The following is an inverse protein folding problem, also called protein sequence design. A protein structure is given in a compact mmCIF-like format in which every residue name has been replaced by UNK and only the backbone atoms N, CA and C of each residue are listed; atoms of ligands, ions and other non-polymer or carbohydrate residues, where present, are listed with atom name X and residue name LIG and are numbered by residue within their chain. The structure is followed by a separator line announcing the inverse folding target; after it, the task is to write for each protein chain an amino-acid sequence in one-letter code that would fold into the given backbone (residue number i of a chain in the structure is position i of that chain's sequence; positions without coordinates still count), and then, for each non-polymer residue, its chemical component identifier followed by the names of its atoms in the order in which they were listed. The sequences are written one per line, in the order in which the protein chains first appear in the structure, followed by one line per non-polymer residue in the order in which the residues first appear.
data_IF_122906514394
#
_entry.id   IF_122906514394
#
_cell.length_a   1.000
_cell.length_b   1.000
_cell.length_c   1.000
_cell.angle_alpha   90.00
_cell.angle_beta   90.00
_cell.angle_gamma   90.00
#
_symmetry.space_group_name_H-M   'P 1'
#
loop_
_entity.id
_entity.type
_entity.pdbx_description
1 polymer ?
#
# COMPACT_ATOMS: atom_id res chain seq x y z
N UNK A 1 11.78 -12.43 -2.19
CA UNK A 1 12.55 -13.91 -1.95
C UNK A 1 12.70 -13.83 -0.36
N UNK A 2 12.60 -15.12 -0.22
CA UNK A 2 12.68 -15.40 1.12
C UNK A 2 11.31 -15.83 1.85
N UNK A 3 10.21 -16.42 1.33
CA UNK A 3 8.94 -16.35 1.60
C UNK A 3 8.90 -17.97 2.31
N UNK A 4 10.32 -18.43 3.13
CA UNK A 4 9.83 -19.63 3.71
C UNK A 4 10.23 -18.89 5.71
N UNK A 5 10.49 -17.72 5.40
CA UNK A 5 10.99 -17.41 6.74
C UNK A 5 9.59 -15.78 6.98
N UNK A 6 8.90 -16.02 8.58
CA UNK A 6 8.51 -15.07 8.89
C UNK A 6 8.70 -13.40 8.47
N UNK A 7 7.94 -12.59 8.90
CA UNK A 7 8.26 -10.93 8.68
C UNK A 7 9.42 -10.88 9.44
N UNK A 8 9.95 -10.97 10.93
CA UNK A 8 10.81 -9.99 11.80
C UNK A 8 12.54 -10.71 11.03
N UNK A 9 12.53 -12.33 10.82
CA UNK A 9 13.50 -12.64 9.94
C UNK A 9 13.81 -12.39 8.75
N UNK A 10 12.88 -12.29 8.03
CA UNK A 10 12.43 -11.70 6.37
C UNK A 10 12.75 -10.28 6.43
N UNK A 11 12.59 -9.12 7.28
CA UNK A 11 13.17 -8.44 7.45
C UNK A 11 14.66 -8.35 7.46
N UNK A 12 15.54 -9.01 8.01
CA UNK A 12 16.80 -8.68 8.96
C UNK A 12 17.38 -9.20 7.37
N UNK A 13 17.17 -10.52 7.21
CA UNK A 13 17.73 -11.43 6.39
C UNK A 13 17.67 -11.05 4.66
N UNK A 14 16.94 -10.62 4.39
CA UNK A 14 16.56 -9.90 3.10
C UNK A 14 16.01 -8.86 2.87
N UNK A 15 15.60 -8.23 3.31
CA UNK A 15 14.82 -6.83 3.24
C UNK A 15 16.30 -5.75 3.62
N UNK A 16 16.55 -6.05 4.36
CA UNK A 16 17.72 -4.48 4.91
C UNK A 16 18.51 -4.37 4.66
N UNK A 17 19.20 -5.89 4.01
CA UNK A 17 20.85 -5.66 2.85
C UNK A 17 20.37 -4.88 1.98
N UNK A 18 18.87 -5.74 1.15
CA UNK A 18 18.67 -4.90 0.42
C UNK A 18 18.28 -3.33 -0.21
N UNK A 19 17.49 -2.84 1.03
CA UNK A 19 17.53 -2.18 1.16
C UNK A 19 18.77 -1.22 1.20
N UNK A 20 19.50 -1.13 2.49
CA UNK A 20 20.64 -0.70 2.24
C UNK A 20 21.40 -0.27 0.74
N UNK A 21 20.90 -0.75 -0.06
CA UNK A 21 22.28 -0.48 -1.44
C UNK A 21 21.41 0.30 -2.37
N UNK A 22 20.09 0.81 -1.49
CA UNK A 22 19.61 1.98 -2.39
C UNK A 22 20.10 3.39 -2.45
N UNK A 23 21.68 3.58 -1.20
CA UNK A 23 22.47 4.49 -0.87
C UNK A 23 22.72 5.43 -2.10
N UNK A 24 23.25 3.98 -3.08
CA UNK A 24 23.62 3.89 -4.59
C UNK A 24 22.44 4.80 -5.40
N UNK A 25 22.50 5.76 -5.65
CA UNK A 25 20.98 6.49 -6.36
C UNK A 25 21.57 5.96 -7.76
N UNK A 26 22.13 5.59 -8.41
CA UNK A 26 22.14 4.94 -9.66
C UNK A 26 21.79 3.34 -9.56
N UNK A 27 21.61 2.43 -8.64
CA UNK A 27 21.53 0.97 -8.57
C UNK A 27 19.87 1.61 -8.04
N UNK A 28 19.60 2.62 -7.20
CA UNK A 28 18.35 3.11 -6.81
C UNK A 28 17.25 3.19 -8.18
N UNK A 29 18.21 4.05 -9.31
CA UNK A 29 16.98 4.94 -10.33
C UNK A 29 16.91 3.30 -11.44
N UNK A 30 17.86 2.44 -11.38
CA UNK A 30 17.96 1.15 -12.39
C UNK A 30 16.78 0.70 -11.60
N UNK A 31 16.68 0.25 -10.32
CA UNK A 31 15.75 -0.94 -9.66
C UNK A 31 13.99 -0.25 -10.16
N UNK A 32 13.48 1.53 -9.67
CA UNK A 32 12.77 1.46 -9.87
C UNK A 32 11.95 1.85 -10.64
N UNK A 33 13.05 2.36 -12.29
CA UNK A 33 12.74 2.13 -13.54
C UNK A 33 12.28 0.54 -13.80
N UNK A 34 12.85 -0.40 -13.36
CA UNK A 34 12.43 -1.71 -13.81
C UNK A 34 10.82 -2.11 -12.97
N UNK A 35 11.20 -1.80 -11.50
CA UNK A 35 9.61 -1.80 -10.95
C UNK A 35 8.42 -1.13 -11.70
N UNK A 36 9.00 0.16 -11.69
CA UNK A 36 8.05 0.94 -12.63
C UNK A 36 6.93 0.81 -13.75
N UNK A 37 8.20 0.03 -14.65
CA UNK A 37 7.85 -0.27 -15.89
C UNK A 37 7.08 -1.71 -15.89
N UNK A 38 7.37 -2.35 -14.78
CA UNK A 38 6.47 -3.19 -14.98
C UNK A 38 5.10 -3.36 -13.93
N UNK A 39 4.70 -2.25 -12.85
CA UNK A 39 3.80 -1.45 -12.30
C UNK A 39 2.96 -1.44 -13.71
N UNK A 40 3.34 0.08 -14.58
CA UNK A 40 2.85 0.20 -15.40
C UNK A 40 2.23 -0.95 -16.62
N UNK A 41 3.04 -1.82 -17.09
CA UNK A 41 2.91 -2.72 -17.82
C UNK A 41 1.52 -3.76 -16.88
N UNK A 42 1.68 -3.79 -16.01
CA UNK A 42 0.67 -4.58 -15.18
C UNK A 42 -0.79 -3.76 -15.04
N UNK A 43 -0.66 -2.86 -15.47
CA UNK A 43 -2.08 -2.05 -14.79
C UNK A 43 -2.03 -1.47 -13.76
N UNK A 44 -1.43 -1.08 -13.21
CA UNK A 44 -1.34 -0.48 -11.76
C UNK A 44 -0.61 1.26 -12.14
N UNK A 45 -1.44 1.91 -12.59
CA UNK A 45 -1.22 3.49 -12.61
C UNK A 45 -1.25 4.24 -11.82
N UNK A 46 -2.17 4.26 -10.69
CA UNK A 46 -2.49 4.91 -9.20
C UNK A 46 -1.81 4.18 -8.00
N UNK A 47 -0.70 4.68 -7.54
CA UNK A 47 -0.11 4.03 -5.96
C UNK A 47 0.19 4.39 -5.21
N UNK A 48 0.41 3.73 -3.95
CA UNK A 48 1.62 4.16 -2.98
C UNK A 48 2.45 3.42 -2.52
N UNK A 49 3.74 4.67 -2.53
CA UNK A 49 4.70 3.47 -2.30
C UNK A 49 5.54 3.84 -1.06
N UNK A 50 6.40 2.89 -0.35
CA UNK A 50 6.96 2.84 0.53
C UNK A 50 8.74 3.02 0.06
N UNK A 51 8.96 3.98 -0.30
CA UNK A 51 10.56 4.07 -0.66
C UNK A 51 11.15 3.37 -0.07
N UNK A 52 12.39 4.45 0.46
CA UNK A 52 13.98 3.81 1.26
C UNK A 52 13.68 5.28 2.33
N UNK A 53 14.99 4.55 3.32
CA UNK A 53 15.26 6.03 4.29
C UNK A 53 16.29 7.21 3.22
N UNK A 54 16.56 6.84 2.49
CA UNK A 54 17.93 7.61 1.63
C UNK A 54 16.67 8.58 0.31
N UNK A 55 16.95 9.64 1.23
CA UNK A 55 16.15 11.22 0.79
C UNK A 55 16.30 11.20 -0.81
N UNK A 56 17.36 11.19 -1.68
CA UNK A 56 18.04 11.20 -2.88
C UNK A 56 17.75 10.46 -3.61
N UNK A 57 17.54 8.90 -3.14
CA UNK A 57 16.86 7.97 -3.81
C UNK A 57 15.20 7.47 -3.61
N UNK A 58 14.67 7.78 -2.90
CA UNK A 58 12.87 8.97 -2.96
C UNK A 58 12.79 9.59 -4.26
N UNK A 59 13.40 10.53 -3.89
CA UNK A 59 13.63 11.62 -5.23
C UNK A 59 13.61 10.87 -6.48
N UNK A 60 14.30 10.44 -6.72
CA UNK A 60 14.60 9.20 -8.02
C UNK A 60 13.11 8.40 -8.42
N UNK A 61 13.08 8.43 -7.50
CA UNK A 61 11.27 7.19 -8.11
C UNK A 61 10.21 8.25 -7.89
N UNK A 62 10.42 9.30 -7.27
CA UNK A 62 9.01 9.96 -7.27
C UNK A 62 9.65 10.51 -8.92
N UNK A 63 10.33 11.23 -9.15
CA UNK A 63 11.00 11.69 -10.36
C UNK A 63 10.91 10.37 -11.52
N UNK A 64 11.08 9.54 -11.53
CA UNK A 64 10.61 8.77 -12.81
C UNK A 64 9.34 8.10 -12.54
N UNK A 65 8.39 7.95 -11.52
CA UNK A 65 7.07 7.90 -11.69
C UNK A 65 6.35 8.98 -12.42
N UNK A 66 6.77 10.21 -12.42
CA UNK A 66 6.12 11.53 -12.82
C UNK A 66 6.83 11.16 -13.90
N UNK A 67 7.52 11.26 -14.83
CA UNK A 67 8.38 10.61 -15.94
C UNK A 67 7.52 9.78 -17.08
N UNK A 68 7.26 8.73 -15.82
CA UNK A 68 6.60 7.62 -16.68
C UNK A 68 5.11 8.08 -16.98
N UNK A 69 4.16 9.48 -16.04
CA UNK A 69 2.90 9.71 -16.23
C UNK A 69 1.70 8.86 -15.26
N UNK A 70 2.96 8.20 -14.29
CA UNK A 70 1.70 7.50 -13.44
C UNK A 70 0.98 8.47 -12.25
N UNK A 71 0.81 8.42 -11.47
CA UNK A 71 0.02 9.12 -10.04
C UNK A 71 -0.22 8.65 -9.21
N UNK A 72 0.10 9.44 -8.14
CA UNK A 72 -0.12 8.58 -6.06
C UNK A 72 1.07 9.24 -5.61
N UNK A 73 1.38 8.22 -4.89
CA UNK A 73 2.09 8.67 -3.18
C UNK A 73 3.39 8.25 -3.30
N UNK A 74 4.26 8.67 -3.07
CA UNK A 74 6.02 8.53 -3.04
C UNK A 74 5.96 8.82 -1.19
N UNK A 75 6.55 8.02 -0.51
CA UNK A 75 6.69 8.06 0.71
C UNK A 75 8.64 7.73 1.45
N UNK A 76 9.05 8.67 1.61
CA UNK A 76 10.62 8.51 2.37
C UNK A 76 10.31 7.76 3.67
N UNK A 77 10.88 6.44 3.92
CA UNK A 77 10.44 5.84 4.81
C UNK A 77 11.26 6.29 6.07
N UNK A 78 10.71 6.12 7.45
CA UNK A 78 11.48 7.22 8.56
C UNK A 78 11.78 5.81 9.55
N UNK A 79 13.08 6.09 9.66
CA UNK A 79 13.02 5.15 11.05
C UNK A 79 14.64 5.59 11.86
N UNK A 80 14.84 5.58 13.16
CA UNK A 80 15.42 6.25 13.83
C UNK A 80 15.72 5.02 15.29
N UNK A 81 14.85 3.87 15.21
CA UNK A 81 15.54 3.04 15.96
C UNK A 81 15.10 1.66 15.70
N UNK A 82 15.90 1.12 16.24
CA UNK A 82 15.66 -1.12 16.08
C UNK A 82 15.35 -1.56 14.55
N UNK A 83 16.96 -0.93 14.22
CA UNK A 83 17.19 -1.39 12.50
C UNK A 83 18.56 -1.43 12.50
N UNK A 84 19.16 -1.99 11.58
CA UNK A 84 20.60 -2.15 11.58
C UNK A 84 20.84 -0.47 10.96
N UNK A 85 22.31 -0.32 11.34
CA UNK A 85 22.71 0.99 11.45
C UNK A 85 23.32 1.65 10.29
N UNK A 86 22.57 0.86 8.89
CA UNK A 86 23.00 1.28 7.92
C UNK A 86 21.59 1.76 7.31
N UNK A 87 20.15 1.47 8.41
CA UNK A 87 19.25 1.89 7.58
C UNK A 87 18.64 2.52 9.10
N UNK A 88 19.27 3.51 9.80
CA UNK A 88 18.79 3.66 11.17
C UNK A 88 19.32 5.40 10.74
N UNK A 89 18.78 6.35 10.96
CA UNK A 89 18.50 7.66 10.49
C UNK A 89 18.69 8.64 12.35
N UNK A 90 19.38 9.52 12.35
CA UNK A 90 19.09 10.75 12.86
C UNK A 90 17.57 11.44 13.07
N UNK A 91 17.35 11.53 14.00
CA UNK A 91 15.64 11.93 13.98
C UNK A 91 15.66 13.49 13.62
N UNK A 92 16.33 14.38 13.95
CA UNK A 92 15.91 15.56 13.23
C UNK A 92 16.74 15.46 11.83
N UNK A 93 17.39 14.87 10.77
CA UNK A 93 17.82 15.22 9.96
C UNK A 93 16.87 13.96 9.25
N UNK A 94 15.94 12.91 9.52
CA UNK A 94 15.08 12.17 8.93
C UNK A 94 13.72 13.15 8.85
N UNK A 95 13.56 14.25 9.54
CA UNK A 95 12.80 15.36 9.50
C UNK A 95 12.79 16.25 8.53
N UNK A 96 14.19 16.56 8.93
CA UNK A 96 14.36 17.64 7.77
C UNK A 96 14.26 17.36 6.15
N UNK A 97 14.75 15.94 6.24
CA UNK A 97 14.75 15.35 4.88
C UNK A 97 13.20 15.05 4.27
N UNK A 98 12.57 14.69 5.05
CA UNK A 98 10.79 14.66 4.97
C UNK A 98 10.55 15.71 4.30
N UNK A 99 10.88 16.72 5.32
CA UNK A 99 10.29 18.30 5.43
C UNK A 99 10.48 18.86 3.05
N UNK A 100 12.44 19.08 3.42
CA UNK A 100 12.41 19.07 1.74
C UNK A 100 11.80 18.23 0.97
N UNK A 101 11.79 17.25 0.64
CA UNK A 101 10.84 16.17 -0.10
C UNK A 101 9.19 16.83 -0.08
N UNK A 102 8.70 16.65 0.84
CA UNK A 102 7.67 17.51 0.96
C UNK A 102 7.47 19.41 -0.12
N UNK A 103 8.36 19.87 0.40
CA UNK A 103 8.30 21.13 -0.63
C UNK A 103 8.82 20.85 -1.56
N UNK A 104 9.37 20.41 -2.07
CA UNK A 104 10.10 20.07 -3.76
C UNK A 104 9.14 19.52 -4.54
N UNK A 105 8.29 18.02 -4.11
CA UNK A 105 7.19 17.39 -4.76
C UNK A 105 6.59 18.34 -4.88
N UNK A 106 5.94 19.45 -4.34
CA UNK A 106 4.80 20.56 -4.46
C UNK A 106 4.96 21.39 -5.67
N UNK A 107 6.51 21.34 -5.56
CA UNK A 107 6.81 22.62 -6.46
C UNK A 107 7.23 21.67 -8.09
N UNK A 108 7.65 20.70 -8.35
CA UNK A 108 8.48 20.33 -9.36
C UNK A 108 7.41 18.87 -9.62
N UNK A 109 6.52 18.63 -9.51
CA UNK A 109 5.83 17.65 -9.63
C UNK A 109 4.13 17.47 -9.49
N UNK A 110 3.55 17.25 -10.82
CA UNK A 110 2.23 17.21 -11.03
C UNK A 110 0.98 16.05 -10.23
N UNK A 111 1.90 14.64 -10.80
CA UNK A 111 0.85 13.25 -10.86
C UNK A 111 1.17 12.79 -9.22
N UNK A 112 2.79 13.36 -8.42
CA UNK A 112 3.36 12.26 -7.49
C UNK A 112 3.33 13.27 -6.25
N UNK A 113 3.14 13.10 -5.45
CA UNK A 113 2.75 13.61 -3.96
C UNK A 113 3.45 13.26 -2.86
N UNK A 114 3.85 13.42 -2.10
CA UNK A 114 4.74 12.82 -0.89
C UNK A 114 3.96 12.46 -0.21
N UNK A 115 3.65 11.93 1.03
CA UNK A 115 2.70 10.95 1.59
C UNK A 115 4.09 10.43 3.17
N UNK A 116 3.57 10.73 4.47
CA UNK A 116 4.38 10.78 5.52
C UNK A 116 4.41 8.79 6.00
N UNK A 117 5.66 8.32 5.55
CA UNK A 117 6.12 6.79 5.66
C UNK A 117 6.97 6.76 7.36
N UNK A 118 6.24 6.79 8.38
CA UNK A 118 6.59 6.06 9.00
C UNK A 118 6.65 4.71 9.25
N UNK A 119 7.75 4.34 8.58
CA UNK A 119 7.90 2.48 8.69
C UNK A 119 6.93 1.62 9.07
N UNK A 120 7.22 1.53 10.82
CA UNK A 120 5.79 1.09 11.80
C UNK A 120 6.84 1.31 13.10
N UNK A 121 5.70 0.90 14.03
CA UNK A 121 6.29 1.82 15.26
C UNK A 121 7.24 1.11 16.13
N UNK A 122 7.38 -0.27 15.72
CA UNK A 122 9.14 -0.55 16.21
C UNK A 122 9.80 -0.08 15.79
N UNK A 123 10.36 0.84 14.60
CA UNK A 123 11.40 0.74 13.72
C UNK A 123 11.27 2.73 14.17
N UNK A 124 10.29 3.04 14.52
CA UNK A 124 10.11 5.02 14.95
C UNK A 124 10.01 5.29 16.23
N UNK A 125 10.85 6.01 16.86
CA UNK A 125 10.77 6.80 18.60
C UNK A 125 9.84 7.74 17.98
N UNK A 126 9.30 7.87 19.55
CA UNK A 126 8.32 8.85 20.04
C UNK A 126 9.15 10.47 19.39
N UNK A 127 9.64 10.74 19.55
CA UNK A 127 10.77 11.89 19.46
C UNK A 127 9.92 12.27 17.68
N UNK A 128 10.31 10.97 16.87
CA UNK A 128 10.25 10.84 15.50
C UNK A 128 8.89 10.91 14.91
N UNK A 129 8.39 9.85 15.72
CA UNK A 129 6.43 9.86 15.59
C UNK A 129 5.50 11.51 15.62
N UNK A 130 6.10 11.79 16.58
CA UNK A 130 6.02 13.28 16.86
C UNK A 130 6.25 14.71 16.29
N UNK A 131 7.33 14.31 15.44
CA UNK A 131 8.11 15.43 14.80
C UNK A 131 6.88 15.00 13.13
N UNK A 132 7.25 14.11 12.88
CA UNK A 132 6.16 13.44 11.62
C UNK A 132 4.66 13.99 11.56
N UNK A 133 3.91 13.74 12.85
CA UNK A 133 2.47 14.16 13.34
C UNK A 133 2.61 15.93 13.02
N UNK A 134 3.54 16.87 13.54
CA UNK A 134 3.70 17.97 13.31
C UNK A 134 3.49 18.27 11.74
N UNK A 135 4.75 17.42 10.88
CA UNK A 135 5.14 18.26 9.82
C UNK A 135 4.07 17.45 9.02
N UNK A 136 2.62 16.07 9.17
CA UNK A 136 1.76 16.17 8.63
C UNK A 136 0.81 16.93 9.00
N UNK A 137 0.50 17.96 10.64
CA UNK A 137 -0.38 18.94 10.32
C UNK A 137 -0.12 20.39 9.34
N UNK A 138 1.22 20.43 9.27
CA UNK A 138 1.88 21.68 8.56
C UNK A 138 1.61 21.59 7.33
N UNK A 139 1.62 20.67 7.02
CA UNK A 139 1.81 20.87 5.09
C UNK A 139 0.46 19.76 5.04
N UNK A 140 -0.84 19.34 6.11
CA UNK A 140 -1.78 18.54 5.67
C UNK A 140 -1.58 17.29 4.35
N UNK A 141 -0.46 16.64 5.41
CA UNK A 141 0.21 15.42 4.60
C UNK A 141 -0.80 14.15 4.85
N UNK A 142 -1.17 13.21 3.85
CA UNK A 142 -1.72 12.09 3.77
C UNK A 142 -0.34 11.09 4.75
N UNK A 143 -0.68 10.05 5.75
CA UNK A 143 0.29 9.06 6.18
C UNK A 143 0.20 7.62 5.46
N UNK A 144 0.90 6.88 5.36
CA UNK A 144 0.57 5.46 5.26
C UNK A 144 1.99 4.78 6.51
N UNK A 145 1.63 3.50 6.72
CA UNK A 145 2.36 2.56 8.06
C UNK A 145 1.74 1.39 7.81
N UNK A 146 2.67 0.42 8.34
CA UNK A 146 2.31 -0.82 8.94
C UNK A 146 1.73 -0.87 10.22
N UNK A 147 0.50 -1.82 10.41
CA UNK A 147 -0.60 -2.06 11.21
C UNK A 147 -1.04 -3.29 11.24
N UNK A 148 -0.48 -3.90 12.68
CA UNK A 148 -0.97 -5.21 13.27
C UNK A 148 -0.67 -6.30 12.32
N UNK A 149 0.48 -6.70 11.73
CA UNK A 149 0.47 -7.45 10.70
C UNK A 149 0.64 -9.08 11.47
N UNK A 150 1.89 -8.59 12.40
CA UNK A 150 2.10 -9.72 12.98
C UNK A 150 2.08 -9.95 14.58
N UNK A 151 1.74 -11.45 14.65
CA UNK A 151 1.32 -11.54 16.49
C UNK A 151 2.78 -10.57 17.58
N UNK A 152 3.99 -11.12 16.47
CA UNK A 152 5.15 -10.57 17.71
C UNK A 152 5.69 -9.28 17.37
N UNK A 153 4.79 -9.10 16.32
CA UNK A 153 4.85 -7.59 16.36
C UNK A 153 4.25 -6.39 17.33
N UNK A 154 2.72 -7.26 17.46
CA UNK A 154 1.47 -6.41 18.10
C UNK A 154 2.04 -6.36 19.68
N UNK A 155 2.67 -7.93 19.95
CA UNK A 155 3.25 -7.91 21.52
C UNK A 155 4.61 -6.51 21.62
N UNK A 156 5.19 -6.97 20.67
CA UNK A 156 6.69 -5.78 20.61
C UNK A 156 6.31 -4.23 21.04
N UNK A 157 5.06 -3.74 20.13
CA UNK A 157 4.59 -2.49 20.23
C UNK A 157 4.25 -2.40 21.54
N UNK A 158 3.36 -3.50 22.07
CA UNK A 158 2.88 -2.92 23.33
C UNK A 158 4.12 -3.18 24.60
N UNK A 159 4.73 -3.79 24.49
CA UNK A 159 6.33 -3.42 25.00
C UNK A 159 6.89 -2.10 25.43
N UNK A 160 6.61 -1.65 23.60
CA UNK A 160 7.43 -0.59 23.42
C UNK A 160 6.76 0.72 24.30
N UNK A 161 5.05 0.41 23.75
CA UNK A 161 4.08 1.66 24.80
C UNK A 161 3.08 1.11 25.91
N UNK A 162 3.78 0.37 26.80
CA UNK A 162 2.73 0.10 27.98
C UNK A 162 1.21 0.88 28.31
N UNK A 163 1.90 2.13 27.93
CA UNK A 163 0.88 3.11 28.49
C UNK A 163 -0.64 3.28 27.57
N UNK A 164 -0.03 3.17 26.52
CA UNK A 164 -1.16 2.79 25.43
C UNK A 164 -2.00 2.04 25.28
N UNK A 165 -3.34 2.18 24.93
CA UNK A 165 -4.00 0.85 25.00
C UNK A 165 -4.02 -0.17 24.15
N UNK A 166 -3.46 0.31 22.73
CA UNK A 166 -3.16 -0.66 21.31
C UNK A 166 -2.41 -0.12 20.17
N UNK A 167 -1.72 -0.85 19.42
CA UNK A 167 -0.77 -0.48 18.70
C UNK A 167 -1.78 1.02 17.78
N UNK A 168 -2.87 0.60 17.38
CA UNK A 168 -3.80 1.92 16.44
C UNK A 168 -3.45 3.16 17.42
N UNK A 169 -3.84 2.91 19.00
CA UNK A 169 -3.72 3.68 19.71
C UNK A 169 -2.30 4.97 19.91
N UNK A 170 -1.19 3.92 19.69
CA UNK A 170 -0.08 5.04 19.11
C UNK A 170 0.13 5.40 17.90
N UNK A 171 -0.63 5.28 17.09
CA UNK A 171 -0.55 5.98 16.02
C UNK A 171 -1.51 7.55 16.11
N UNK A 172 -2.38 7.78 16.57
CA UNK A 172 -3.24 8.26 17.14
C UNK A 172 -2.63 9.59 18.47
N UNK A 173 -2.09 8.67 18.98
CA UNK A 173 -1.45 9.57 20.27
C UNK A 173 -0.47 10.33 19.68
N UNK A 174 0.39 10.23 18.75
CA UNK A 174 1.31 11.20 17.69
C UNK A 174 0.43 11.86 16.44
N UNK A 175 -0.72 11.93 16.38
CA UNK A 175 -0.85 13.03 15.48
C UNK A 175 -0.69 11.68 14.09
N UNK A 176 -0.20 10.52 13.58
CA UNK A 176 -0.10 9.79 12.26
C UNK A 176 -1.58 9.51 11.83
N UNK A 177 -2.94 9.10 12.97
CA UNK A 177 -3.99 8.65 12.36
C UNK A 177 -4.99 9.30 12.13
N UNK A 178 -4.98 10.48 10.97
CA UNK A 178 -5.64 11.18 9.81
C UNK A 178 -6.77 11.04 10.00
N UNK A 179 -8.11 11.55 9.98
CA UNK A 179 -8.60 11.24 9.34
C UNK A 179 -9.27 11.03 7.44
N UNK A 180 -10.00 10.50 6.89
CA UNK A 180 -9.55 10.02 5.40
C UNK A 180 -8.29 10.50 4.92
N UNK A 181 -6.87 10.46 5.38
CA UNK A 181 -5.76 10.74 5.27
C UNK A 181 -4.68 9.55 5.64
N UNK A 182 -5.07 8.20 5.78
CA UNK A 182 -4.11 7.48 6.82
C UNK A 182 -4.50 6.26 5.77
N UNK A 183 -3.58 5.58 5.62
CA UNK A 183 -3.37 3.79 4.85
C UNK A 183 -2.53 2.92 5.64
N UNK A 184 -3.35 2.17 6.32
CA UNK A 184 -2.68 1.05 7.21
C UNK A 184 -2.85 -0.07 6.16
N UNK A 185 -1.32 -0.70 5.91
CA UNK A 185 -1.21 -1.60 5.73
C UNK A 185 -1.91 -3.36 6.25
N UNK A 186 -2.09 -4.19 6.24
CA UNK A 186 -2.34 -5.61 6.33
C UNK A 186 -3.45 -5.21 7.44
N UNK A 187 -3.35 -4.97 8.89
CA UNK A 187 -4.29 -4.62 10.24
C UNK A 187 -5.31 -5.89 10.39
N UNK A 188 -4.51 -6.89 10.55
CA UNK A 188 -4.47 -8.26 10.56
C UNK A 188 -5.14 -8.50 12.32
N UNK A 189 -4.77 -8.24 12.82
CA UNK A 189 -4.81 -8.55 14.70
C UNK A 189 -5.12 -7.08 15.32
N UNK A 190 -6.53 -7.06 14.62
CA UNK A 190 -7.23 -5.38 15.63
C UNK A 190 -8.45 -6.07 16.33
N UNK A 191 -8.15 -5.43 17.62
CA UNK A 191 -9.75 -5.37 18.72
C UNK A 191 -10.42 -4.29 18.32
N UNK A 192 -11.59 -4.84 18.68
CA UNK A 192 -12.83 -4.24 18.73
C UNK A 192 -12.89 -2.72 19.05
N UNK A 193 -12.00 -2.27 19.92
CA UNK A 193 -12.21 -1.02 20.38
C UNK A 193 -10.29 -0.19 19.09
N UNK A 194 -10.24 -0.60 18.52
CA UNK A 194 -9.25 -0.80 17.52
C UNK A 194 -9.94 -0.59 15.74
N UNK A 195 -10.92 -0.92 15.97
CA UNK A 195 -11.99 -1.26 14.97
C UNK A 195 -12.92 -0.13 14.85
N UNK A 196 -13.13 0.19 15.98
CA UNK A 196 -13.99 1.51 16.23
C UNK A 196 -13.27 3.15 16.02
N UNK A 197 -12.04 2.74 16.73
CA UNK A 197 -11.06 4.34 16.20
C UNK A 197 -11.05 4.35 15.19
N UNK A 198 -10.64 3.06 14.08
CA UNK A 198 -9.77 3.35 12.72
C UNK A 198 -11.35 3.23 11.61
N UNK A 199 -12.55 2.98 12.17
CA UNK A 199 -13.28 3.86 11.58
C UNK A 199 -14.27 4.85 11.76
N UNK A 200 -14.19 5.43 13.39
CA UNK A 200 -14.11 6.98 13.21
C UNK A 200 -13.37 8.01 12.58
N UNK A 201 -12.40 7.72 12.39
CA UNK A 201 -10.94 8.46 11.51
C UNK A 201 -10.97 8.29 10.46
N UNK A 202 -11.81 7.05 9.56
CA UNK A 202 -12.29 6.47 8.19
C UNK A 202 -10.89 6.11 7.36
N UNK A 203 -10.07 5.54 8.39
CA UNK A 203 -8.61 4.84 7.88
C UNK A 203 -9.07 4.22 6.66
N UNK A 204 -7.77 4.13 5.81
CA UNK A 204 -8.55 2.93 4.72
C UNK A 204 -7.56 2.04 5.02
N UNK A 205 -7.78 0.49 5.31
CA UNK A 205 -7.42 -0.59 5.65
C UNK A 205 -7.16 -1.52 4.53
N UNK A 206 -5.54 -1.60 4.52
CA UNK A 206 -5.43 -2.13 3.20
C UNK A 206 -4.83 -3.59 3.24
N UNK A 207 -5.52 -4.40 2.24
CA UNK A 207 -5.50 -6.09 2.61
C UNK A 207 -4.40 -6.16 1.59
N UNK A 208 -2.86 -6.66 2.10
CA UNK A 208 -1.82 -7.30 1.62
C UNK A 208 -1.88 -8.81 1.26
N UNK A 209 -2.91 -9.37 0.78
CA UNK A 209 -3.68 -10.98 0.64
C UNK A 209 -1.86 -11.63 0.63
N UNK A 210 -1.43 -11.27 -0.57
CA UNK A 210 -0.37 -12.18 -1.10
C UNK A 210 0.85 -11.98 0.07
N UNK A 211 1.08 -10.77 0.05
CA UNK A 211 2.19 -10.68 1.28
C UNK A 211 2.09 -11.41 2.41
N UNK A 212 1.00 -11.64 2.92
CA UNK A 212 0.31 -12.14 4.49
C UNK A 212 0.41 -13.40 4.20
N UNK A 213 -0.01 -14.08 3.24
CA UNK A 213 0.56 -15.54 2.90
C UNK A 213 1.72 -16.37 2.92
N UNK A 214 2.75 -15.43 2.04
CA UNK A 214 4.02 -15.26 1.71
C UNK A 214 4.84 -15.44 3.30
N UNK A 215 4.53 -14.31 4.05
CA UNK A 215 5.14 -14.29 5.22
C UNK A 215 5.07 -14.67 6.47
N UNK A 216 3.42 -16.15 5.94
CA UNK A 216 2.77 -16.02 7.29
C UNK A 216 2.10 -15.74 8.38
N UNK A 217 1.87 -14.17 7.89
CA UNK A 217 1.43 -13.10 8.82
C UNK A 217 0.01 -13.50 9.03
N UNK A 218 -0.97 -13.94 8.32
CA UNK A 218 -2.09 -14.26 8.74
C UNK A 218 -3.12 -13.89 8.00
N UNK A 219 -4.29 -13.73 7.87
CA UNK A 219 -5.63 -13.61 7.07
C UNK A 219 -6.21 -12.42 8.11
N UNK A 220 -6.17 -11.24 7.30
CA UNK A 220 -7.31 -10.52 7.34
C UNK A 220 -8.68 -10.69 7.26
N UNK A 221 -9.96 -10.16 8.19
CA UNK A 221 -11.11 -10.58 8.55
C UNK A 221 -11.47 -9.60 7.38
N UNK A 222 -11.36 -9.23 6.33
CA UNK A 222 -11.56 -8.26 5.31
C UNK A 222 -13.58 -8.44 5.17
N UNK A 223 -14.17 -9.43 5.21
CA UNK A 223 -15.19 -9.36 4.94
C UNK A 223 -16.55 -8.64 6.51
N UNK A 224 -15.66 -9.31 7.41
CA UNK A 224 -15.83 -8.51 8.90
C UNK A 224 -16.32 -7.37 8.89
N UNK A 225 -14.47 -6.54 8.97
CA UNK A 225 -14.31 -5.22 8.81
C UNK A 225 -15.09 -4.81 7.35
N UNK A 226 -15.42 -5.05 6.52
CA UNK A 226 -16.06 -4.14 5.28
C UNK A 226 -17.90 -4.46 6.13
N UNK A 227 -18.50 -5.27 6.68
CA UNK A 227 -19.40 -5.13 7.36
C UNK A 227 -19.74 -4.66 8.52
N UNK A 228 -18.35 -4.56 9.49
CA UNK A 228 -18.56 -3.49 10.08
C UNK A 228 -18.40 -2.00 9.78
N UNK A 229 -18.30 -1.66 8.54
CA UNK A 229 -18.49 -0.19 7.93
C UNK A 229 -17.15 0.28 7.79
N UNK A 230 -15.83 -0.50 8.13
CA UNK A 230 -14.52 0.43 7.75
C UNK A 230 -14.46 0.58 6.48
N UNK A 231 -13.41 1.14 6.00
CA UNK A 231 -12.45 1.20 4.90
C UNK A 231 -11.48 0.87 4.32
N UNK A 232 -12.09 0.08 3.69
CA UNK A 232 -11.19 -1.36 3.40
C UNK A 232 -10.45 -1.32 1.82
N UNK A 233 -9.47 -1.62 1.25
CA UNK A 233 -8.62 -1.63 0.05
C UNK A 233 -7.60 -2.70 -0.12
N UNK A 234 -7.16 -3.37 -1.29
CA UNK A 234 -6.41 -4.13 -1.74
C UNK A 234 -4.99 -4.01 -1.77
N UNK A 235 -3.76 -4.19 -1.98
CA UNK A 235 -2.80 -3.84 -2.44
C UNK A 235 -1.69 -5.00 -2.49
N UNK A 236 -0.83 -4.67 -3.39
CA UNK A 236 0.42 -5.84 -4.03
C UNK A 236 1.33 -6.22 -2.37
N UNK A 237 1.76 -4.91 -2.47
CA UNK A 237 2.92 -5.05 -1.28
C UNK A 237 4.23 -5.57 -1.77
N UNK A 238 4.43 -5.54 -2.71
CA UNK A 238 5.83 -5.92 -3.76
C UNK A 238 6.98 -5.25 -2.73
N UNK A 239 7.72 -5.81 -2.43
CA UNK A 239 8.18 -7.19 -2.55
C UNK A 239 7.94 -8.57 -1.56
N UNK A 240 7.17 -8.05 -0.77
CA UNK A 240 6.64 -9.29 0.07
C UNK A 240 5.77 -9.72 -0.42
N UNK A 241 4.66 -9.51 -1.45
CA UNK A 241 3.72 -10.15 -2.53
C UNK A 241 4.94 -10.00 -3.90
N UNK A 242 4.75 -10.78 -4.62
CA UNK A 242 5.54 -11.77 -5.21
C UNK A 242 5.12 -10.78 -7.01
N UNK A 243 3.95 -10.12 -6.90
CA UNK A 243 3.15 -9.45 -8.31
C UNK A 243 3.04 -7.94 -8.06
N UNK A 244 3.19 -7.04 -8.47
CA UNK A 244 2.14 -5.80 -8.89
C UNK A 244 0.80 -5.31 -9.49
N UNK A 245 0.54 -7.00 -9.92
CA UNK A 245 -0.96 -7.09 -11.11
C UNK A 245 -1.45 -7.31 -10.45
N UNK A 246 -2.80 -6.52 -10.10
CA UNK A 246 -3.82 -5.90 -9.15
C UNK A 246 -4.86 -7.19 -9.59
N UNK A 247 -4.93 -7.43 -10.75
CA UNK A 247 -6.14 -8.63 -11.47
C UNK A 247 -5.85 -9.66 -10.53
N UNK A 248 -4.39 -9.89 -10.42
CA UNK A 248 -3.67 -11.35 -9.67
C UNK A 248 -4.23 -11.20 -7.70
N UNK A 249 -4.08 -9.64 -7.69
CA UNK A 249 -4.03 -9.48 -6.20
C UNK A 249 -6.13 -9.34 -5.82
N UNK A 250 -6.58 -8.99 -6.63
CA UNK A 250 -8.01 -8.91 -6.78
C UNK A 250 -8.61 -11.23 -6.73
N UNK A 251 -8.20 -11.89 -7.27
CA UNK A 251 -8.43 -13.11 -7.49
C UNK A 251 -8.03 -13.80 -6.26
N UNK A 252 -6.76 -13.16 -6.19
CA UNK A 252 -6.18 -13.94 -4.39
C UNK A 252 -6.69 -13.61 -3.16
N UNK A 253 -7.40 -12.34 -3.24
CA UNK A 253 -7.89 -11.66 -2.25
C UNK A 253 -9.55 -12.57 -2.31
N UNK A 254 -10.02 -13.16 -3.35
CA UNK A 254 -11.23 -13.49 -3.20
C UNK A 254 -11.22 -14.92 -2.80
N UNK A 255 -10.13 -15.88 -3.55
CA UNK A 255 -9.57 -17.10 -2.96
C UNK A 255 -9.82 -17.00 -1.71
N UNK A 256 -8.84 -16.38 -1.07
CA UNK A 256 -8.48 -16.01 0.64
C UNK A 256 -9.85 -16.31 1.47
N UNK A 257 -10.47 -15.14 0.72
CA UNK A 257 -12.42 -15.06 1.49
C UNK A 257 -13.11 -15.84 1.17
N UNK A 258 -12.65 -16.86 0.45
CA UNK A 258 -13.70 -18.16 0.53
C UNK A 258 -13.18 -19.13 1.64
N UNK A 259 -11.90 -19.29 1.35
CA UNK A 259 -11.09 -20.21 2.32
C UNK A 259 -11.53 -19.46 3.72
N UNK A 260 -11.54 -19.00 3.67
CA UNK A 260 -11.72 -18.08 5.07
C UNK A 260 -12.82 -18.45 5.29
N UNK A 261 -14.44 -18.42 4.55
CA UNK A 261 -15.55 -18.67 4.98
C UNK A 261 -15.96 -20.07 5.28
N UNK A 262 -14.72 -20.91 4.80
CA UNK A 262 -15.57 -22.31 5.40
C UNK A 262 -15.03 -22.31 6.97
N UNK A 263 -14.80 -21.61 7.88
CA UNK A 263 -14.33 -21.67 8.86
C UNK A 263 -15.22 -20.44 9.73
N UNK A 264 -15.48 -19.91 9.06
CA UNK A 264 -16.78 -18.92 9.23
C UNK A 264 -17.68 -18.82 8.63
N UNK A 265 -18.73 -19.64 9.00
CA UNK A 265 -19.91 -19.80 8.02
C UNK A 265 -20.45 -18.22 7.79
N UNK A 266 -20.61 -18.03 9.25
CA UNK A 266 -21.65 -15.99 9.09
C UNK A 266 -20.90 -15.56 7.93
N UNK A 267 -19.40 -15.34 7.62
CA UNK A 267 -19.03 -14.52 6.65
C UNK A 267 -18.75 -15.37 5.20
N UNK A 268 -19.96 -14.37 4.43
CA UNK A 268 -19.91 -14.85 3.16
C UNK A 268 -18.69 -14.23 2.15
N UNK A 269 -18.27 -15.16 1.23
CA UNK A 269 -16.79 -15.03 0.23
C UNK A 269 -17.24 -13.35 -0.52
N UNK A 270 -16.21 -12.69 -0.78
CA UNK A 270 -16.44 -11.64 -1.54
C UNK A 270 -16.27 -12.05 -3.19
N UNK A 271 -17.37 -11.44 -3.68
CA UNK A 271 -17.49 -11.43 -4.89
C UNK A 271 -16.59 -10.28 -6.07
N UNK A 272 -16.23 -10.95 -7.47
CA UNK A 272 -15.77 -10.02 -8.40
C UNK A 272 -16.10 -8.61 -8.33
N UNK A 273 -17.12 -8.41 -8.17
CA UNK A 273 -17.61 -7.23 -8.40
C UNK A 273 -17.29 -6.40 -6.75
N UNK A 274 -17.30 -6.71 -5.51
CA UNK A 274 -16.42 -6.03 -4.41
C UNK A 274 -14.74 -6.10 -4.87
N UNK A 275 -14.26 -7.47 -5.13
CA UNK A 275 -12.85 -7.56 -5.20
C UNK A 275 -12.53 -6.27 -6.35
N UNK A 276 -13.07 -6.42 -7.43
CA UNK A 276 -12.97 -4.99 -8.53
C UNK A 276 -13.17 -3.52 -7.56
N UNK A 277 -13.98 -3.36 -6.79
CA UNK A 277 -14.41 -1.97 -5.78
C UNK A 277 -13.32 -2.13 -5.22
N UNK A 278 -12.73 -2.91 -4.34
CA UNK A 278 -11.73 -2.39 -3.50
C UNK A 278 -10.68 -2.64 -4.30
N UNK A 279 -10.23 -2.60 -5.17
CA UNK A 279 -9.07 -2.17 -5.63
C UNK A 279 -9.02 -0.99 -6.55
N UNK A 280 -10.08 -0.42 -7.26
CA UNK A 280 -10.55 0.75 -8.37
C UNK A 280 -11.20 2.14 -7.17
N UNK A 281 -12.43 1.80 -6.78
CA UNK A 281 -13.26 3.02 -6.70
C UNK A 281 -13.17 3.23 -5.59
N UNK A 282 -12.94 2.26 -4.51
CA UNK A 282 -12.92 2.36 -2.95
C UNK A 282 -11.64 2.87 -2.26
N UNK A 283 -10.86 2.46 -3.08
CA UNK A 283 -9.56 3.74 -2.72
C UNK A 283 -9.07 4.75 -3.44
N UNK A 284 -10.03 4.97 -4.40
CA UNK A 284 -10.12 6.37 -5.25
C UNK A 284 -10.26 7.26 -4.51
N UNK A 285 -10.66 7.87 -3.27
CA UNK A 285 -11.23 9.36 -2.94
C UNK A 285 -10.08 9.50 -2.28
N UNK A 286 -9.35 8.26 -1.58
CA UNK A 286 -7.73 8.49 -1.26
C UNK A 286 -6.56 9.66 -1.86
N UNK A 287 -6.82 9.01 -3.20
CA UNK A 287 -6.14 9.56 -4.09
C UNK A 287 -6.53 10.34 -5.55
N UNK A 288 -7.66 11.48 -4.60
CA UNK A 288 -8.60 12.05 -5.14
C UNK A 288 -9.76 11.81 -6.49
N UNK A 289 -10.40 11.24 -5.88
CA UNK A 289 -11.72 11.08 -7.33
C UNK A 289 -11.32 10.23 -8.59
N UNK A 290 -10.15 8.81 -8.35
CA UNK A 290 -10.06 8.08 -9.39
C UNK A 290 -10.57 6.66 -8.84
N UNK A 291 -10.74 5.64 -9.83
CA UNK A 291 -10.53 4.45 -10.21
C UNK A 291 -12.19 4.48 -10.33
N UNK A 292 -13.39 5.54 -10.84
CA UNK A 292 -14.94 5.14 -11.49
C UNK A 292 -15.04 6.11 -12.76
N UNK A 293 -15.21 5.30 -13.86
CA UNK A 293 -16.12 6.42 -14.77
C UNK A 293 -17.34 6.97 -14.70
N UNK A 294 -17.74 7.85 -13.56
CA UNK A 294 -19.11 8.37 -12.78
C UNK A 294 -18.45 10.03 -13.02
N UNK A 295 -19.51 10.89 -13.06
CA UNK A 295 -19.02 12.32 -13.65
C UNK A 295 -18.08 13.09 -12.20
N UNK A 296 -17.45 13.56 -12.53
CA UNK A 296 -16.31 14.02 -11.42
C UNK A 296 -14.97 13.42 -10.86
N UNK A 297 -14.87 11.92 -11.40
CA UNK A 297 -13.86 11.28 -11.43
C UNK A 297 -12.78 12.04 -12.49
N UNK A 298 -11.72 11.25 -12.30
CA UNK A 298 -10.80 11.64 -13.70
C UNK A 298 -10.65 10.25 -14.62
N UNK A 299 -10.34 10.44 -15.74
CA UNK A 299 -10.33 9.19 -16.44
C UNK A 299 -9.43 8.52 -16.57
N UNK A 300 -9.04 7.61 -15.64
CA UNK A 300 -8.34 7.03 -15.72
C UNK A 300 -8.55 5.76 -16.01
N UNK A 301 -8.15 4.68 -17.12
CA UNK A 301 -8.53 4.03 -17.87
C UNK A 301 -7.51 2.29 -18.12
N UNK A 302 -8.21 1.26 -17.85
CA UNK A 302 -6.94 0.33 -19.01
C UNK A 302 -8.41 -0.47 -20.16
N UNK A 303 -7.62 -0.24 -21.25
CA UNK A 303 -7.82 -0.96 -22.21
C UNK A 303 -7.86 -2.47 -22.57
N UNK A 304 -8.84 -3.66 -21.89
CA UNK A 304 -8.25 -4.58 -22.12
C UNK A 304 -9.09 -5.40 -23.35
N UNK A 305 -8.23 -6.50 -23.77
CA UNK A 305 -8.12 -7.10 -24.87
C UNK A 305 -8.32 -8.71 -24.87
N UNK A 306 -9.55 -9.76 -24.66
CA UNK A 306 -9.47 -10.80 -24.34
C UNK A 306 -9.87 -11.77 -25.65
N UNK A 307 -9.40 -12.20 -25.76
CA UNK A 307 -9.36 -13.40 -27.21
C UNK A 307 -10.66 -14.05 -26.50
N UNK A 308 -11.62 -14.56 -27.70
CA UNK A 308 -12.80 -15.33 -27.72
C UNK A 308 -12.12 -16.17 -27.99
N UNK A 309 -11.55 -17.11 -27.14
CA UNK A 309 -10.63 -18.89 -27.38
C UNK A 309 -11.49 -19.71 -28.23
N UNK A 310 -13.02 -20.01 -27.83
CA UNK A 310 -13.70 -21.06 -28.70
C UNK A 310 -14.70 -20.70 -29.38
N UNK A 311 -14.78 -20.77 -31.03
CA UNK A 311 -15.38 -20.36 -31.70
C UNK A 311 -17.00 -20.64 -31.41
N UNK A 312 -17.83 -19.47 -31.81
CA UNK A 312 -19.16 -19.46 -31.18
C UNK A 312 -19.34 -19.74 -29.80
N UNK A 313 -18.33 -19.26 -28.67
CA UNK A 313 -18.59 -19.34 -27.59
C UNK A 313 -18.55 -17.58 -27.06
N UNK A 314 -19.33 -16.56 -27.24
CA UNK A 314 -19.02 -15.79 -26.82
C UNK A 314 -19.78 -15.18 -25.45
N UNK A 315 -18.70 -14.06 -24.86
CA UNK A 315 -18.59 -13.93 -23.50
C UNK A 315 -19.16 -12.82 -23.46
N UNK A 316 -19.77 -12.02 -22.41
CA UNK A 316 -20.63 -11.11 -21.79
C UNK A 316 -19.26 -10.46 -21.28
N UNK A 317 -19.41 -8.80 -21.10
CA UNK A 317 -18.53 -8.25 -20.43
C UNK A 317 -17.84 -8.36 -19.49
N UNK A 318 -18.75 -9.17 -18.76
CA UNK A 318 -18.59 -9.56 -16.77
C UNK A 318 -17.49 -11.22 -16.93
N UNK A 319 -18.20 -11.91 -18.20
CA UNK A 319 -17.55 -12.95 -18.11
C UNK A 319 -15.80 -12.70 -18.82
N UNK A 320 -16.17 -11.56 -19.64
CA UNK A 320 -14.76 -11.12 -19.85
C UNK A 320 -13.51 -10.15 -19.32
N UNK A 321 -14.46 -9.56 -18.46
CA UNK A 321 -13.53 -9.18 -16.80
C UNK A 321 -13.49 -9.97 -15.73
N UNK A 322 -14.04 -11.11 -15.52
CA UNK A 322 -13.58 -12.35 -15.03
C UNK A 322 -12.51 -12.93 -15.49
N UNK A 323 -12.74 -13.30 -16.48
CA UNK A 323 -11.33 -14.06 -17.12
C UNK A 323 -9.96 -13.10 -16.92
N UNK A 324 -9.88 -11.97 -16.89
CA UNK A 324 -9.24 -11.17 -16.89
C UNK A 324 -8.15 -11.02 -15.87
N UNK A 325 -9.63 -11.01 -14.64
CA UNK A 325 -9.19 -10.98 -13.26
C UNK A 325 -8.29 -12.55 -13.23
N UNK A 326 -8.29 -13.81 -13.95
CA UNK A 326 -8.21 -14.44 -13.09
C UNK A 326 -6.98 -15.09 -14.26
N UNK A 327 -7.23 -15.29 -15.34
CA UNK A 327 -5.93 -15.27 -16.32
C UNK A 327 -5.32 -14.33 -17.14
N UNK A 328 -6.26 -13.32 -16.73
CA UNK A 328 -5.21 -12.23 -17.81
C UNK A 328 -4.05 -11.67 -17.13
N UNK A 329 -2.73 -10.85 -18.14
CA UNK A 329 -1.52 -10.38 -17.92
C UNK A 329 -1.46 -9.21 -18.62
N UNK A 330 -0.45 -8.32 -18.74
CA UNK A 330 0.22 -7.32 -19.00
C UNK A 330 0.15 -7.72 -20.83
N UNK A 331 -0.01 -8.47 -20.98
CA UNK A 331 -0.37 -8.69 -22.79
C UNK A 331 -1.73 -8.50 -23.14
N UNK A 332 -2.89 -8.45 -21.83
CA UNK A 332 -3.83 -8.06 -22.53
C UNK A 332 -4.53 -6.78 -22.31
N UNK A 333 -3.36 -5.89 -21.63
CA UNK A 333 -3.86 -4.20 -21.14
C UNK A 333 -3.05 -3.59 -22.78
N UNK A 334 -4.33 -3.39 -23.77
CA UNK A 334 -3.28 -2.63 -24.83
C UNK A 334 -3.33 -0.98 -24.79
N UNK A 335 -3.65 -0.66 -23.57
CA UNK A 335 -4.05 1.13 -23.89
C UNK A 335 -4.33 1.26 -22.06
N UNK A 336 -3.34 2.73 -21.91
CA UNK A 336 -3.42 2.89 -20.62
C UNK A 336 -3.52 4.43 -20.43
N UNK A 337 -4.79 5.62 -19.63
CA UNK A 337 -5.20 6.28 -19.44
C UNK A 337 -4.67 7.13 -17.91
N UNK A 338 -4.17 8.34 -17.72
CA UNK A 338 -3.95 9.02 -16.63
C UNK A 338 -4.73 9.97 -16.81
N UNK A 339 -5.53 10.48 -16.09
CA UNK A 339 -6.32 11.67 -16.07
C UNK A 339 -6.47 12.12 -17.46
N UNK A 340 -7.14 11.24 -18.48
CA UNK A 340 -7.67 11.12 -19.82
C UNK A 340 -6.45 10.81 -20.62
N UNK A 341 -4.96 11.52 -20.20
CA UNK A 341 -4.06 10.81 -21.12
C UNK A 341 -3.22 9.73 -21.78
N UNK A 342 -3.33 9.25 -22.72
CA UNK A 342 -2.49 8.12 -22.90
C UNK A 342 -1.18 8.05 -22.86
N UNK A 343 -0.69 6.89 -21.80
CA UNK A 343 0.62 6.50 -21.38
C UNK A 343 0.87 5.39 -21.50
#
# INVERSE_FOLDING_TARGET
MGFDEELLPWLENYTFPTEGRFSDTDFAARVYRAFLSRLKAEGTLCFSAFATIHKDATWKLMRIAEDMGLKGYVGKVNMDRNSPDYLKEDTERSLADTEELVLRSREELDRIRFIATPRFVPSTTEKLMTGLGRLCETYDLPVQSHLSENRHEVDWVQELHPDLSSYTAVYDAFGLLRPHKTLMAHAIYLSDEEKRLLKEKDVYLTHCAQSNANLTSGIMPLRENLTKGLTCTIASDVAAGHTPAMNKQIALTIEISKLYSLNHPSEKALTIGEGLYLATKGPGRFYGNTGSFETGFDFDALVIHMDDDIEGLERTPFEKLQQFIYDGDDRNIVARYVNGEKI
#
